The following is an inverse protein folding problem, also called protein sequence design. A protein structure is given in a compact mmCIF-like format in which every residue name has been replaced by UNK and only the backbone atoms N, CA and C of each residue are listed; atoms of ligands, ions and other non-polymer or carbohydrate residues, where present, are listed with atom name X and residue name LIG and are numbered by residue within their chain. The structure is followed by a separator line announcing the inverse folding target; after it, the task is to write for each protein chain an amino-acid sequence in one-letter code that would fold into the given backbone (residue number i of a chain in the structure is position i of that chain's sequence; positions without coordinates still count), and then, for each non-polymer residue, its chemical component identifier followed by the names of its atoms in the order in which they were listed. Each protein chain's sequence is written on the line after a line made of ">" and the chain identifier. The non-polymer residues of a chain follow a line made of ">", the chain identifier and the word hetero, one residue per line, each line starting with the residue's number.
data_IF_184078134404
#
_entry.id   IF_184078134404
#
_cell.length_a   1.000
_cell.length_b   1.000
_cell.length_c   1.000
_cell.angle_alpha   90.00
_cell.angle_beta   90.00
_cell.angle_gamma   90.00
#
_symmetry.space_group_name_H-M   'P 1'
#
loop_
_entity.id
_entity.type
_entity.pdbx_description
1 polymer ?
#
# COMPACT_ATOMS: atom_id res chain seq x y z
N UNK A 1 -19.33 -18.13 5.61
CA UNK A 1 -18.30 -17.52 6.13
C UNK A 1 -18.43 -17.22 8.05
N UNK A 2 -17.70 -17.35 8.71
CA UNK A 2 -17.82 -17.21 9.97
C UNK A 2 -18.17 -16.18 10.36
N UNK A 3 -18.66 -15.48 12.23
CA UNK A 3 -18.49 -14.10 11.67
C UNK A 3 -17.32 -13.45 12.05
N UNK A 4 -16.49 -14.76 12.99
CA UNK A 4 -15.12 -14.67 13.54
C UNK A 4 -13.97 -13.97 12.45
N UNK A 5 -14.28 -14.68 11.49
CA UNK A 5 -13.49 -14.82 10.02
C UNK A 5 -14.14 -13.28 9.35
N UNK A 6 -14.79 -13.15 9.53
CA UNK A 6 -15.37 -11.18 9.16
C UNK A 6 -14.38 -10.10 9.83
N UNK A 7 -14.70 -10.33 10.99
CA UNK A 7 -13.99 -9.49 11.91
C UNK A 7 -12.52 -9.60 12.08
N UNK A 8 -12.12 -10.76 11.69
CA UNK A 8 -10.37 -10.74 11.45
C UNK A 8 -9.81 -9.75 10.15
N UNK A 9 -10.73 -10.09 9.31
CA UNK A 9 -10.36 -9.83 8.15
C UNK A 9 -10.48 -8.53 7.95
N UNK A 10 -11.74 -7.89 8.86
CA UNK A 10 -11.81 -6.22 8.76
C UNK A 10 -10.81 -5.06 9.40
N UNK A 11 -10.05 -6.16 10.51
CA UNK A 11 -8.83 -5.92 11.13
C UNK A 11 -7.94 -5.91 10.68
N UNK A 12 -7.32 -6.65 9.91
CA UNK A 12 -6.12 -7.16 8.80
C UNK A 12 -6.25 -5.64 7.84
N UNK A 13 -7.34 -5.69 7.34
CA UNK A 13 -7.71 -4.56 6.19
C UNK A 13 -7.63 -3.00 6.85
N UNK A 14 -8.11 -2.72 8.00
CA UNK A 14 -8.14 -1.69 9.35
C UNK A 14 -6.64 -1.31 9.37
N UNK A 15 -5.45 -2.26 9.98
CA UNK A 15 -4.35 -2.00 9.90
C UNK A 15 -3.33 -1.65 8.44
N UNK A 16 -3.67 -2.41 7.88
CA UNK A 16 -3.17 -1.92 6.14
C UNK A 16 -3.99 -1.20 5.66
N UNK A 17 -4.44 -0.33 6.17
CA UNK A 17 -5.10 1.08 5.62
C UNK A 17 -4.75 1.99 6.48
N UNK A 18 -4.11 1.73 7.64
CA UNK A 18 -3.82 2.88 8.64
C UNK A 18 -1.84 2.91 8.11
N UNK A 19 -1.48 1.42 8.02
CA UNK A 19 -0.16 1.64 7.99
C UNK A 19 0.20 2.42 6.80
N UNK A 20 -0.50 1.89 5.54
CA UNK A 20 -0.64 2.22 4.10
C UNK A 20 -0.83 4.01 4.30
N UNK A 21 -1.72 4.46 5.05
CA UNK A 21 -2.08 6.10 5.10
C UNK A 21 -1.31 6.68 5.55
N UNK A 22 -0.58 6.04 6.33
CA UNK A 22 1.29 6.69 7.71
C UNK A 22 2.36 6.60 6.23
N UNK A 23 2.09 5.78 5.48
CA UNK A 23 3.26 5.65 4.21
C UNK A 23 3.00 6.99 3.24
N UNK A 24 1.76 6.72 2.66
CA UNK A 24 1.20 8.06 1.77
C UNK A 24 1.64 9.47 2.21
N UNK A 25 1.24 9.35 3.65
CA UNK A 25 1.42 11.05 4.19
C UNK A 25 2.88 11.26 3.98
N UNK A 26 3.93 10.51 4.70
CA UNK A 26 5.58 10.35 4.71
C UNK A 26 5.63 10.65 3.10
N UNK A 27 5.54 9.63 1.93
CA UNK A 27 5.85 9.48 0.92
C UNK A 27 5.07 11.32 0.58
N UNK A 28 4.06 11.72 0.11
CA UNK A 28 3.46 12.91 -0.04
C UNK A 28 4.37 13.96 0.26
N UNK A 29 5.13 13.82 1.72
CA UNK A 29 5.48 15.01 2.49
C UNK A 29 7.42 15.28 1.82
N UNK A 30 7.60 14.25 0.98
CA UNK A 30 8.96 14.44 0.35
C UNK A 30 8.86 14.89 -0.85
N UNK A 31 7.58 15.06 -1.46
CA UNK A 31 7.52 16.20 -2.69
C UNK A 31 7.90 17.36 -2.60
N UNK A 32 8.14 17.72 -1.36
CA UNK A 32 8.39 19.41 -1.07
C UNK A 32 9.56 19.46 0.44
N UNK A 33 10.40 18.32 0.26
CA UNK A 33 11.09 18.04 1.18
C UNK A 33 12.61 18.14 0.45
N UNK A 34 13.44 19.67 0.63
CA UNK A 34 14.69 19.30 -0.30
C UNK A 34 16.00 18.15 0.24
N UNK A 35 16.21 17.65 1.27
CA UNK A 35 16.74 16.41 1.45
C UNK A 35 16.44 15.36 0.83
N UNK A 36 15.60 14.96 0.47
CA UNK A 36 15.24 14.61 -0.62
C UNK A 36 14.67 14.30 -2.04
N UNK A 37 15.35 15.78 -2.75
CA UNK A 37 15.55 16.15 -3.56
C UNK A 37 17.35 15.95 -4.45
N UNK A 38 17.49 15.88 -5.39
CA UNK A 38 18.55 15.18 -5.94
C UNK A 38 19.37 16.16 -6.61
N UNK A 39 19.63 17.29 -5.31
CA UNK A 39 19.58 19.56 -5.77
C UNK A 39 20.75 19.41 -6.37
N UNK A 40 21.82 18.12 -6.57
CA UNK A 40 23.17 18.28 -7.46
C UNK A 40 22.93 17.78 -8.58
N UNK A 41 21.71 17.67 -9.17
CA UNK A 41 21.66 18.03 -10.47
C UNK A 41 20.34 18.93 -10.76
N UNK A 42 20.60 19.32 -12.06
CA UNK A 42 19.65 21.14 -12.31
C UNK A 42 18.08 20.01 -12.54
N UNK A 43 17.88 19.49 -13.28
CA UNK A 43 16.36 18.85 -12.92
C UNK A 43 16.15 18.55 -11.75
N UNK A 44 16.80 17.66 -10.73
CA UNK A 44 16.94 16.91 -9.58
C UNK A 44 15.54 17.15 -8.61
N UNK A 45 15.66 18.83 -8.45
CA UNK A 45 14.11 18.83 -7.64
C UNK A 45 12.97 18.43 -8.13
N UNK A 46 13.13 19.07 -9.29
CA UNK A 46 11.26 18.64 -10.03
C UNK A 46 11.16 17.45 -10.32
N UNK A 47 12.18 16.68 -10.68
CA UNK A 47 12.30 15.09 -11.12
C UNK A 47 11.89 14.49 -9.74
N UNK A 48 12.61 14.20 -8.29
CA UNK A 48 12.50 13.76 -7.42
C UNK A 48 11.11 14.28 -7.21
N UNK A 49 10.44 15.43 -6.69
CA UNK A 49 9.45 15.62 -6.40
C UNK A 49 7.91 15.43 -7.06
N UNK A 50 8.12 15.29 -8.48
CA UNK A 50 7.03 14.53 -8.96
C UNK A 50 7.02 13.46 -9.08
N UNK A 51 8.05 12.13 -8.63
CA UNK A 51 8.35 10.81 -8.36
C UNK A 51 7.66 11.22 -7.37
N UNK A 52 8.05 11.31 -5.68
CA UNK A 52 7.36 11.27 -4.68
C UNK A 52 6.07 11.42 -4.75
N UNK A 53 4.95 12.24 -5.73
CA UNK A 53 3.72 12.86 -5.52
C UNK A 53 3.42 11.58 -6.04
N UNK A 54 3.60 11.19 -7.42
CA UNK A 54 3.44 10.28 -7.80
C UNK A 54 3.24 8.74 -7.37
N UNK A 55 3.72 8.43 -6.30
CA UNK A 55 4.37 7.48 -5.54
C UNK A 55 3.16 7.61 -4.26
N UNK A 56 2.81 9.05 -4.31
CA UNK A 56 1.94 9.27 -2.93
C UNK A 56 0.58 9.03 -3.66
N UNK A 57 -0.14 9.18 -5.16
CA UNK A 57 -0.95 8.97 -5.30
C UNK A 57 -1.23 7.37 -6.08
N UNK A 58 -0.52 6.69 -6.17
CA UNK A 58 -0.60 5.06 -5.90
C UNK A 58 -0.77 4.32 -4.93
N UNK A 59 0.10 4.79 -3.80
CA UNK A 59 -0.38 4.88 -2.42
C UNK A 59 -1.99 5.09 -2.28
N UNK A 60 -1.93 6.24 -2.32
CA UNK A 60 -3.54 6.60 -2.26
C UNK A 60 -4.42 5.52 -2.47
N UNK A 61 -4.39 5.42 -4.04
CA UNK A 61 -5.03 4.65 -4.82
C UNK A 61 -5.32 3.08 -4.24
N UNK A 62 -4.52 2.46 -4.15
CA UNK A 62 -4.42 1.53 -3.26
C UNK A 62 -5.24 1.39 -1.78
N UNK A 63 -4.96 2.48 -1.05
CA UNK A 63 -5.66 2.63 0.05
C UNK A 63 -7.24 2.85 -0.10
N UNK A 64 -7.82 3.38 -0.70
CA UNK A 64 -8.99 3.78 -1.37
C UNK A 64 -9.72 2.30 -1.60
N UNK A 65 -8.99 1.47 -2.58
CA UNK A 65 -9.65 0.36 -3.01
C UNK A 65 -9.48 -0.79 -1.76
N UNK A 66 -8.68 -0.95 -1.19
CA UNK A 66 -8.60 -1.51 0.65
C UNK A 66 -9.70 -1.03 1.52
N UNK A 67 -10.09 0.19 1.46
CA UNK A 67 -11.11 1.12 1.88
C UNK A 67 -12.24 0.62 1.22
N UNK A 68 -12.51 0.25 0.05
CA UNK A 68 -13.74 0.05 -0.25
C UNK A 68 -14.13 -1.84 -0.05
N UNK A 69 -12.96 -2.20 -0.14
CA UNK A 69 -12.51 -3.63 0.41
C UNK A 69 -13.08 -4.24 1.90
N UNK A 70 -12.56 -3.39 2.54
CA UNK A 70 -13.04 -3.45 3.78
C UNK A 70 -14.19 -2.90 4.36
N UNK A 71 -14.67 -2.47 3.40
CA UNK A 71 -16.16 -1.78 3.65
C UNK A 71 -17.68 -2.87 3.44
N UNK A 72 -17.15 -3.18 1.58
CA UNK A 72 -17.87 -4.01 1.12
C UNK A 72 -18.22 -5.40 2.12
N UNK A 73 -16.47 -5.92 2.79
CA UNK A 73 -16.50 -6.98 3.24
C UNK A 73 -16.63 -8.64 2.22
N UNK A 74 -17.21 -9.32 2.73
CA UNK A 74 -17.84 -10.34 1.63
C UNK A 74 -19.03 -10.09 0.41
N UNK A 75 -19.32 -9.09 0.62
CA UNK A 75 -20.12 -8.35 -0.73
C UNK A 75 -19.34 -8.00 -1.68
N UNK A 76 -18.22 -7.95 -1.49
CA UNK A 76 -17.34 -7.72 -2.49
C UNK A 76 -17.26 -8.08 -3.89
N UNK A 77 -17.87 -7.57 -5.21
CA UNK A 77 -17.85 -8.56 -6.44
C UNK A 77 -16.63 -8.92 -6.61
N UNK A 78 -16.87 -10.60 -7.10
CA UNK A 78 -15.22 -11.16 -7.76
C UNK A 78 -14.23 -9.78 -8.68
N UNK A 79 -15.17 -9.49 -9.24
CA UNK A 79 -13.95 -8.09 -9.94
C UNK A 79 -13.52 -7.44 -9.73
N UNK A 80 -14.13 -6.46 -8.85
CA UNK A 80 -13.50 -5.65 -7.93
C UNK A 80 -12.86 -6.08 -6.73
N UNK A 81 -12.80 -7.65 -6.03
CA UNK A 81 -11.94 -8.03 -5.59
C UNK A 81 -10.77 -7.88 -6.05
N UNK A 82 -10.73 -8.96 -7.20
CA UNK A 82 -9.45 -9.39 -8.12
C UNK A 82 -8.65 -7.71 -8.21
N UNK A 83 -9.51 -7.17 -8.92
CA UNK A 83 -8.82 -5.56 -9.31
C UNK A 83 -7.89 -5.02 -8.45
N UNK A 84 -8.96 -4.93 -6.60
CA UNK A 84 -7.97 -4.57 -5.62
C UNK A 84 -7.07 -5.31 -5.22
N UNK A 85 -7.17 -6.93 -5.69
CA UNK A 85 -5.69 -7.69 -4.80
C UNK A 85 -5.12 -7.49 -5.58
N UNK A 86 -4.94 -7.32 -7.19
CA UNK A 86 -4.24 -7.00 -8.45
C UNK A 86 -3.56 -5.78 -7.89
N UNK A 87 -3.99 -4.64 -8.12
CA UNK A 87 -3.04 -3.58 -7.54
C UNK A 87 -2.44 -3.23 -6.11
N UNK A 88 -2.61 -4.30 -5.04
CA UNK A 88 -2.43 -4.43 -3.98
C UNK A 88 -1.15 -5.34 -4.20
N UNK A 89 -1.49 -6.32 -4.50
CA UNK A 89 -0.10 -7.30 -5.35
C UNK A 89 1.35 -6.45 -5.37
N UNK A 90 0.74 -5.77 -6.99
CA UNK A 90 2.19 -5.07 -7.69
C UNK A 90 2.35 -3.59 -6.65
N UNK A 91 1.76 -2.89 -5.83
CA UNK A 91 2.24 -1.80 -5.46
C UNK A 91 2.99 -2.81 -4.00
N UNK A 92 2.86 -3.38 -3.22
CA UNK A 92 3.66 -4.15 -2.36
C UNK A 92 4.63 -4.94 -2.83
N UNK A 93 5.02 -5.77 -3.80
CA UNK A 93 5.98 -5.84 -4.90
C UNK A 93 7.11 -4.35 -4.91
N UNK A 94 6.55 -3.75 -5.48
CA UNK A 94 7.14 -2.28 -5.22
C UNK A 94 8.21 -2.67 -3.98
N UNK A 95 7.85 -2.50 -2.80
CA UNK A 95 8.35 -2.60 -1.58
C UNK A 95 9.74 -3.23 -1.44
N UNK A 96 9.11 -4.69 -1.77
CA UNK A 96 10.59 -5.90 -1.68
C UNK A 96 11.32 -6.00 -2.70
N UNK A 97 10.78 -6.41 -3.65
CA UNK A 97 11.65 -6.26 -4.95
C UNK A 97 12.80 -6.20 -5.29
N UNK A 98 12.42 -4.30 -4.64
CA UNK A 98 14.12 -3.49 -5.11
C UNK A 98 15.70 -4.28 -3.88
N UNK A 99 15.10 -5.01 -2.94
CA UNK A 99 16.00 -5.39 -2.13
C UNK A 99 17.10 -6.76 -2.88
N UNK A 100 15.93 -7.17 -3.32
CA UNK A 100 16.74 -8.27 -3.96
C UNK A 100 17.65 -8.22 -5.40
N UNK A 101 16.84 -7.51 -6.00
CA UNK A 101 17.21 -6.87 -7.28
C UNK A 101 18.32 -6.02 -7.19
N UNK A 102 18.62 -4.97 -6.46
CA UNK A 102 19.36 -3.77 -6.30
C UNK A 102 19.55 -3.35 -4.86
N UNK A 103 19.13 -4.10 -4.05
CA UNK A 103 20.26 -4.07 -2.41
C UNK A 103 19.25 -2.55 -1.85
N UNK A 104 17.86 -1.79 -2.66
CA UNK A 104 17.43 -1.18 -2.05
C UNK A 104 16.40 -1.62 -0.93
N UNK A 105 16.27 -1.17 0.49
CA UNK A 105 15.05 -1.07 1.47
C UNK A 105 14.97 0.26 1.85
N UNK A 106 13.99 -0.24 2.77
CA UNK A 106 13.64 2.05 2.99
C UNK A 106 14.57 1.58 4.77
N UNK A 107 14.87 3.46 4.58
CA UNK A 107 15.88 3.40 5.15
C UNK A 107 15.92 3.75 6.60
N UNK A 108 14.46 3.00 7.19
CA UNK A 108 15.02 2.85 8.80
C UNK A 108 13.51 1.55 9.14
N UNK A 109 14.27 1.37 9.89
CA UNK A 109 13.19 0.25 10.70
C UNK A 109 12.12 0.25 10.72
N UNK A 110 11.36 1.76 10.91
CA UNK A 110 9.94 1.90 11.45
C UNK A 110 9.36 1.73 9.84
N UNK A 111 10.06 2.42 8.63
CA UNK A 111 9.27 2.45 7.70
C UNK A 111 8.81 0.75 7.40
N UNK A 112 10.18 -0.20 7.16
CA UNK A 112 9.99 -1.43 6.96
C UNK A 112 8.77 -2.45 7.37
N UNK A 113 8.67 -1.69 9.35
CA UNK A 113 7.53 -2.45 10.17
C UNK A 113 6.30 -2.37 9.11
N UNK A 114 5.91 -1.12 8.88
CA UNK A 114 4.77 -0.36 8.57
C UNK A 114 4.51 -0.91 7.27
N UNK A 115 5.66 -1.25 6.21
CA UNK A 115 5.39 -1.93 4.83
C UNK A 115 5.14 -2.94 4.88
N UNK A 116 5.70 -3.63 6.31
CA UNK A 116 5.02 -5.14 6.45
C UNK A 116 4.05 -5.72 6.80
N UNK A 117 3.70 -4.53 7.95
CA UNK A 117 2.29 -4.63 8.53
C UNK A 117 0.91 -4.60 7.50
N UNK A 118 1.42 -3.25 6.70
CA UNK A 118 0.72 -3.16 5.28
C UNK A 118 0.62 -3.99 4.49
N UNK A 119 1.16 -4.58 4.06
CA UNK A 119 1.22 -5.74 2.64
C UNK A 119 1.07 -6.99 3.46
N UNK A 120 1.13 -7.63 4.89
CA UNK A 120 0.45 -8.74 5.69
C UNK A 120 -0.95 -8.23 5.39
N UNK A 121 -1.30 -7.27 6.22
CA UNK A 121 -2.90 -7.07 6.74
C UNK A 121 -3.45 -7.25 5.32
N UNK A 122 -2.96 -6.18 4.58
CA UNK A 122 -4.01 -6.19 3.20
C UNK A 122 -3.81 -7.39 2.32
N UNK A 123 -3.29 -8.46 2.18
CA UNK A 123 -2.84 -9.80 1.54
C UNK A 123 -4.10 -10.37 2.12
N UNK A 124 -3.66 -10.47 3.73
CA UNK A 124 -4.50 -11.60 4.31
C UNK A 124 -5.46 -11.12 4.44
N UNK A 125 -6.20 -9.93 4.89
CA UNK A 125 -7.47 -9.39 4.82
C UNK A 125 -8.27 -9.41 3.53
N UNK A 126 -7.70 -9.09 2.06
CA UNK A 126 -8.34 -9.67 1.39
C UNK A 126 -8.42 -10.97 1.16
N UNK A 127 -7.83 -11.95 1.50
CA UNK A 127 -7.82 -13.61 1.59
C UNK A 127 -8.98 -13.89 1.98
N UNK A 128 -8.99 -13.32 3.00
CA UNK A 128 -10.23 -13.67 4.02
C UNK A 128 -11.41 -12.95 3.45
N UNK A 129 -11.55 -12.44 2.90
CA UNK A 129 -12.67 -11.64 2.31
C UNK A 129 -12.72 -12.19 0.87
N UNK A 130 -12.56 -12.76 0.24
CA UNK A 130 -12.76 -13.43 -1.30
C UNK A 130 -14.08 -14.09 -0.91
N UNK A 131 -14.91 -13.54 -2.39
CA UNK A 131 -16.13 -13.65 -2.72
C UNK A 131 -15.71 -15.43 -3.15
N UNK A 132 -16.49 -15.76 -2.22
CA UNK A 132 -16.77 -17.48 -3.19
C UNK A 132 -16.77 -17.51 -4.53
N UNK A 133 -16.48 -18.19 -5.57
CA UNK A 133 -17.24 -18.10 -7.03
C UNK A 133 -18.30 -18.43 -7.00
N UNK A 134 -19.58 -17.98 -7.55
CA UNK A 134 -20.83 -18.09 -7.75
C UNK A 134 -20.80 -18.17 -9.56
#
# INVERSE_FOLDING_TARGET
>A
MTKMKKITARILLSLSVMTGLISFWYTLQFTWTPEFQATALDIGPTHSNYHAFREAMLALAVNLLLIRACIQGTAIKFEYWATTTFMAVFYYIGWWLAWPIWGYHAPYIGAEINHAVATIGGLMGLFLIRPSRK
#
